data_IF_616326667894
#
_entry.id   IF_616326667894
#
_cell.length_a   1.000
_cell.length_b   1.000
_cell.length_c   1.000
_cell.angle_alpha   90.00
_cell.angle_beta   90.00
_cell.angle_gamma   90.00
#
_symmetry.space_group_name_H-M   'P 1'
#
loop_
_entity.id
_entity.type
_entity.pdbx_description
1 polymer ?
#
# COMPACT_ATOMS: atom_id res chain seq x y z
N UNK A 1 31.05 12.25 13.13
CA UNK A 1 29.57 12.26 14.22
C UNK A 1 28.44 12.73 13.28
N UNK A 2 27.17 11.37 13.61
CA UNK A 2 26.10 11.96 12.58
C UNK A 2 24.87 12.83 13.76
N UNK A 3 24.59 13.42 12.71
CA UNK A 3 23.90 15.09 13.27
C UNK A 3 22.54 14.19 13.76
N UNK A 4 22.53 14.70 15.12
CA UNK A 4 21.20 14.40 16.16
C UNK A 4 19.56 14.78 15.70
N UNK A 5 20.38 15.95 14.85
CA UNK A 5 18.79 16.87 14.74
C UNK A 5 19.09 17.14 13.39
N UNK A 6 17.81 17.03 12.38
CA UNK A 6 17.59 17.41 11.42
C UNK A 6 16.45 18.66 11.04
N UNK A 7 16.66 19.43 10.23
CA UNK A 7 15.53 20.97 10.53
C UNK A 7 14.33 20.15 9.30
N UNK A 8 13.27 20.71 9.87
CA UNK A 8 11.76 20.83 8.82
C UNK A 8 12.56 21.39 7.74
N UNK A 9 13.17 22.76 7.21
CA UNK A 9 13.70 23.13 6.39
C UNK A 9 14.33 22.58 5.01
N UNK A 10 15.27 21.26 5.71
CA UNK A 10 15.70 20.09 5.09
C UNK A 10 15.02 19.33 4.70
N UNK A 11 14.05 19.22 5.22
CA UNK A 11 13.12 17.83 4.67
C UNK A 11 12.68 17.78 3.35
N UNK A 12 12.21 17.32 2.50
CA UNK A 12 11.26 18.06 1.57
C UNK A 12 9.86 17.16 1.51
N UNK A 13 9.26 18.32 1.26
CA UNK A 13 7.63 17.65 1.62
C UNK A 13 6.99 17.04 0.22
N UNK A 14 5.82 15.82 0.69
CA UNK A 14 5.75 15.05 -0.47
C UNK A 14 4.24 14.42 0.10
N UNK A 15 3.33 14.56 -1.20
CA UNK A 15 1.64 14.37 -0.74
C UNK A 15 1.51 12.72 -0.35
N UNK A 16 0.42 12.88 0.31
CA UNK A 16 0.20 11.51 0.71
C UNK A 16 -0.25 10.94 -0.28
N UNK A 17 0.17 9.53 -0.87
CA UNK A 17 0.51 8.25 -1.80
C UNK A 17 -0.87 7.61 -1.55
N UNK A 18 -1.73 7.42 -2.59
CA UNK A 18 -2.91 6.73 -1.78
C UNK A 18 -3.25 4.93 -2.70
N UNK A 19 -3.43 4.22 -2.30
CA UNK A 19 -3.64 3.01 -3.08
C UNK A 19 -5.50 3.22 -3.21
N UNK A 20 -6.67 3.28 -2.29
CA UNK A 20 -7.65 3.61 -2.48
C UNK A 20 -7.97 4.97 -1.06
N UNK A 21 -8.21 6.38 -2.06
CA UNK A 21 -8.89 7.77 -1.74
C UNK A 21 -9.94 7.62 -1.70
N UNK A 22 -10.08 7.79 0.09
CA UNK A 22 -9.06 8.24 1.07
C UNK A 22 -8.97 6.99 2.14
N UNK A 23 -9.17 6.12 1.70
CA UNK A 23 -9.32 4.67 2.94
C UNK A 23 -8.19 3.99 2.77
N UNK A 24 -7.57 4.42 1.95
CA UNK A 24 -6.23 3.35 2.26
C UNK A 24 -4.83 4.31 1.77
N UNK A 25 -4.02 4.59 2.34
CA UNK A 25 -3.12 5.42 1.94
C UNK A 25 -1.41 4.26 2.24
N UNK A 26 -0.49 5.11 0.75
CA UNK A 26 0.87 4.09 0.59
C UNK A 26 1.72 4.70 2.03
N UNK A 27 2.24 3.23 2.32
CA UNK A 27 2.83 3.48 3.16
C UNK A 27 2.62 4.07 4.93
N UNK A 28 1.56 3.77 4.63
CA UNK A 28 0.47 3.74 6.18
C UNK A 28 -0.23 2.39 6.40
N UNK A 29 -0.86 2.40 7.76
CA UNK A 29 -1.69 1.45 8.49
C UNK A 29 -3.23 1.98 8.13
N UNK A 30 -3.64 1.02 7.92
CA UNK A 30 -5.41 1.02 7.87
C UNK A 30 -5.69 -0.52 8.88
N UNK A 31 -6.95 0.05 9.56
CA UNK A 31 -7.31 -0.97 10.53
C UNK A 31 -8.67 -1.23 9.58
N UNK A 32 -9.29 -2.55 9.82
CA UNK A 32 -10.54 -2.69 9.12
C UNK A 32 -10.94 -3.57 9.91
N UNK A 33 -11.93 -2.96 10.59
CA UNK A 33 -12.98 -3.89 11.88
C UNK A 33 -14.69 -3.89 11.50
N UNK A 34 -15.09 -5.05 12.49
CA UNK A 34 -16.58 -5.84 12.66
C UNK A 34 -16.74 -6.43 13.16
N UNK A 35 -17.88 -6.91 13.27
CA UNK A 35 -18.25 -8.54 14.05
C UNK A 35 -17.77 -9.41 12.99
N UNK A 36 -17.86 -10.92 13.36
CA UNK A 36 -17.36 -11.87 12.85
C UNK A 36 -18.45 -12.01 11.56
N UNK A 37 -18.49 -12.56 10.24
CA UNK A 37 -19.57 -12.55 9.44
C UNK A 37 -19.22 -11.27 8.50
N UNK A 38 -19.38 -10.14 8.87
CA UNK A 38 -19.72 -9.07 8.29
C UNK A 38 -19.15 -8.52 6.98
N UNK A 39 -18.53 -9.67 6.27
CA UNK A 39 -18.25 -9.93 5.08
C UNK A 39 -16.82 -8.84 4.72
N UNK A 40 -15.50 -8.39 6.01
CA UNK A 40 -14.54 -7.75 5.89
C UNK A 40 -13.43 -8.46 4.63
N UNK A 41 -13.29 -9.70 5.12
CA UNK A 41 -12.30 -10.45 4.25
C UNK A 41 -13.21 -10.65 2.86
N UNK A 42 -14.28 -10.70 2.30
CA UNK A 42 -15.17 -11.05 1.60
C UNK A 42 -14.47 -9.48 0.37
N UNK A 43 -14.67 -8.55 1.00
CA UNK A 43 -14.70 -6.78 0.45
C UNK A 43 -12.98 -6.84 0.28
N UNK A 44 -12.56 -7.42 1.40
CA UNK A 44 -11.20 -7.17 0.94
C UNK A 44 -10.38 -7.83 -0.51
N UNK A 45 -11.09 -9.68 -0.88
CA UNK A 45 -10.49 -10.01 -1.52
C UNK A 45 -11.12 -9.66 -3.07
N UNK A 46 -12.16 -8.89 -2.80
CA UNK A 46 -13.24 -7.99 -4.29
C UNK A 46 -11.85 -7.14 -4.41
N UNK A 47 -11.27 -6.11 -3.58
CA UNK A 47 -10.62 -4.98 -3.75
C UNK A 47 -9.03 -5.71 -3.75
N UNK A 48 -8.53 -6.92 -3.66
CA UNK A 48 -7.00 -7.71 -4.15
C UNK A 48 -7.60 -8.13 -5.48
N UNK A 49 -8.93 -8.45 -5.82
CA UNK A 49 -8.83 -8.64 -7.62
C UNK A 49 -8.66 -7.39 -8.40
N UNK A 50 -9.44 -6.78 -7.83
CA UNK A 50 -9.51 -5.48 -9.00
C UNK A 50 -7.46 -4.55 -8.74
N UNK A 51 -6.92 -4.66 -7.69
CA UNK A 51 -5.15 -4.74 -7.26
C UNK A 51 -4.86 -5.13 -8.91
N UNK A 52 -5.00 -6.62 -8.34
CA UNK A 52 -4.41 -7.41 -8.84
C UNK A 52 -4.39 -7.41 -10.52
N UNK A 53 -5.40 -7.10 -11.07
CA UNK A 53 -5.61 -7.25 -12.36
C UNK A 53 -5.69 -5.90 -13.08
N UNK A 54 -5.52 -4.82 -11.88
CA UNK A 54 -5.21 -3.41 -12.79
C UNK A 54 -6.73 -2.86 -13.39
N UNK A 55 -7.82 -3.41 -12.23
CA UNK A 55 -9.02 -2.51 -12.77
C UNK A 55 -9.50 -1.40 -12.04
N UNK A 56 -10.38 -1.35 -11.35
CA UNK A 56 -10.89 0.17 -10.74
C UNK A 56 -11.36 -0.40 -9.32
N UNK A 57 -10.79 1.00 -8.59
CA UNK A 57 -11.64 1.26 -6.82
C UNK A 57 -12.56 1.08 -6.94
N UNK A 58 -13.28 0.81 -5.60
CA UNK A 58 -15.18 1.13 -5.68
C UNK A 58 -15.65 2.32 -5.95
N UNK A 59 -15.24 3.49 -5.61
CA UNK A 59 -15.27 4.36 -6.69
C UNK A 59 -15.29 4.97 -7.96
N UNK A 60 -14.73 3.70 -8.63
CA UNK A 60 -14.88 4.05 -9.86
C UNK A 60 -13.27 4.44 -10.22
N UNK A 61 -12.34 5.03 -10.29
CA UNK A 61 -11.00 5.09 -10.50
C UNK A 61 -10.08 4.38 -10.52
N UNK A 62 -9.43 4.41 -12.07
CA UNK A 62 -8.80 3.31 -12.54
C UNK A 62 -7.07 3.14 -11.66
N UNK A 63 -7.30 1.59 -11.42
CA UNK A 63 -5.55 1.20 -10.58
C UNK A 63 -4.32 1.63 -11.90
N UNK A 64 -4.76 1.30 -13.23
CA UNK A 64 -3.79 1.27 -13.72
C UNK A 64 -2.85 -0.32 -13.74
N UNK A 65 -1.93 -0.29 -13.45
CA UNK A 65 -1.33 -1.35 -13.53
C UNK A 65 -1.66 -2.37 -12.93
N UNK A 66 -1.54 -4.01 -12.71
CA UNK A 66 -1.68 -4.71 -11.80
C UNK A 66 -0.39 -4.68 -10.86
N UNK A 67 -1.43 -4.76 -9.32
CA UNK A 67 -0.45 -4.65 -8.23
C UNK A 67 -0.64 -6.12 -7.73
N UNK A 68 0.94 -6.15 -7.09
CA UNK A 68 1.14 -7.13 -6.35
C UNK A 68 0.98 -6.96 -4.96
N UNK A 69 0.20 -8.26 -4.24
CA UNK A 69 -0.40 -8.17 -3.01
C UNK A 69 0.12 -9.33 -2.14
N UNK A 70 0.03 -9.07 -1.05
CA UNK A 70 0.15 -10.29 0.20
C UNK A 70 -0.77 -10.46 0.89
N UNK A 71 -1.74 -11.39 1.02
CA UNK A 71 -3.02 -11.50 1.87
C UNK A 71 -2.47 -12.89 2.86
N UNK A 72 -2.23 -12.69 4.08
CA UNK A 72 -1.84 -13.32 5.09
C UNK A 72 -3.20 -14.03 6.21
N UNK A 73 -3.71 -14.97 5.65
CA UNK A 73 -5.01 -15.69 6.57
C UNK A 73 -4.58 -16.93 7.23
N UNK A 74 -4.91 -16.82 8.61
CA UNK A 74 -4.98 -18.30 9.15
C UNK A 74 -5.99 -18.98 9.85
N UNK A 75 -7.33 -18.50 9.06
CA UNK A 75 -8.55 -19.09 10.09
C UNK A 75 -8.87 -19.85 9.03
N UNK A 76 -8.59 -19.41 7.38
CA UNK A 76 -8.89 -20.42 6.42
C UNK A 76 -7.99 -21.51 5.71
N UNK A 77 -8.20 -22.49 5.06
CA UNK A 77 -7.58 -23.03 4.50
C UNK A 77 -7.09 -22.27 2.89
N UNK A 78 -5.67 -22.38 2.31
CA UNK A 78 -5.69 -21.60 1.27
C UNK A 78 -5.61 -22.27 0.08
N UNK A 79 -5.80 -23.94 0.26
CA UNK A 79 -6.25 -24.48 -1.11
C UNK A 79 -7.85 -24.64 -1.19
N UNK A 80 -8.46 -25.06 -0.56
CA UNK A 80 -10.19 -25.39 -0.32
C UNK A 80 -10.83 -23.68 -0.06
N UNK A 81 -10.65 -22.66 0.31
CA UNK A 81 -11.25 -21.90 0.78
C UNK A 81 -10.41 -20.54 -0.22
N UNK A 82 -9.68 -19.90 0.59
CA UNK A 82 -8.54 -18.45 -0.09
C UNK A 82 -8.69 -18.85 -1.69
N UNK A 83 -8.25 -19.32 -2.12
CA UNK A 83 -7.71 -19.68 -3.21
C UNK A 83 -9.08 -19.70 -4.12
N UNK A 84 -10.01 -21.09 -3.77
CA UNK A 84 -10.94 -20.51 -4.43
C UNK A 84 -12.52 -19.11 -4.32
N UNK A 85 -11.58 -18.88 -3.73
CA UNK A 85 -12.53 -17.19 -3.43
C UNK A 85 -12.01 -16.19 -4.00
N UNK A 86 -10.32 -16.21 -4.39
CA UNK A 86 -9.89 -15.11 -5.10
C UNK A 86 -10.28 -15.60 -6.69
N UNK A 87 -9.59 -16.67 -6.92
CA UNK A 87 -10.64 -17.05 -8.33
C UNK A 87 -11.56 -16.69 -8.82
N UNK A 88 -12.89 -16.76 -8.14
CA UNK A 88 -14.38 -16.51 -7.76
C UNK A 88 -14.23 -14.92 -7.94
N UNK A 89 -13.65 -14.25 -7.21
CA UNK A 89 -13.62 -12.62 -7.81
C UNK A 89 -12.64 -12.08 -8.63
N UNK A 90 -12.11 -13.17 -9.04
CA UNK A 90 -11.36 -12.28 -10.75
C UNK A 90 -10.23 -12.03 -10.78
N UNK A 91 -9.36 -12.54 -9.23
CA UNK A 91 -8.27 -12.23 -9.15
C UNK A 91 -7.22 -12.82 -10.37
N UNK A 92 -6.02 -11.98 -10.36
CA UNK A 92 -4.48 -12.63 -10.91
C UNK A 92 -3.98 -13.34 -9.35
N UNK A 93 -4.22 -14.91 -9.21
CA UNK A 93 -3.14 -15.10 -8.53
C UNK A 93 -1.85 -15.55 -8.48
N UNK A 94 -1.15 -14.85 -9.86
CA UNK A 94 0.01 -14.64 -9.94
C UNK A 94 0.61 -13.31 -9.39
N UNK A 95 -0.05 -12.45 -8.88
CA UNK A 95 0.04 -11.28 -8.51
C UNK A 95 -0.13 -11.53 -7.01
N UNK A 96 -0.85 -12.55 -6.33
CA UNK A 96 -1.16 -12.57 -5.19
C UNK A 96 -0.31 -13.27 -4.27
N UNK A 97 0.52 -13.64 -3.12
CA UNK A 97 1.43 -13.94 -2.45
C UNK A 97 0.77 -14.37 -0.99
N UNK A 98 1.63 -15.54 -0.18
CA UNK A 98 1.11 -15.70 1.13
C UNK A 98 2.40 -16.04 2.10
N UNK A 99 3.03 -15.98 3.11
CA UNK A 99 3.88 -16.67 4.08
C UNK A 99 2.85 -17.87 4.08
N UNK A 100 3.89 -19.41 3.63
CA UNK A 100 3.75 -20.65 4.19
C UNK A 100 3.81 -20.76 5.28
N UNK A 101 2.61 -21.08 6.17
CA UNK A 101 2.93 -21.01 7.61
C UNK A 101 3.04 -23.17 8.03
N UNK A 102 3.06 -23.94 7.32
CA UNK A 102 2.85 -24.82 6.84
C UNK A 102 4.67 -25.50 7.06
N UNK A 103 5.21 -24.34 6.31
CA UNK A 103 6.64 -24.40 6.50
C UNK A 103 7.56 -24.17 7.48
N UNK A 104 6.40 -23.36 7.77
CA UNK A 104 6.83 -21.93 8.98
C UNK A 104 5.83 -21.77 10.15
N UNK A 105 6.21 -22.70 11.02
CA UNK A 105 4.90 -22.17 12.01
C UNK A 105 4.80 -21.24 12.46
N UNK A 106 4.32 -20.87 13.51
CA UNK A 106 3.98 -19.57 14.64
C UNK A 106 4.24 -17.98 13.70
N UNK A 107 3.86 -18.01 12.53
CA UNK A 107 3.87 -16.27 12.13
C UNK A 107 3.19 -15.52 13.58
N UNK A 108 4.07 -14.40 13.93
CA UNK A 108 3.90 -12.79 14.86
C UNK A 108 3.96 -11.85 13.16
N UNK A 109 2.93 -10.48 14.22
CA UNK A 109 3.18 -9.26 13.33
C UNK A 109 4.32 -8.77 13.70
N UNK A 110 5.87 -9.44 14.59
CA UNK A 110 6.86 -8.72 14.83
C UNK A 110 8.11 -9.89 14.42
N UNK A 111 7.68 -10.59 13.16
CA UNK A 111 8.37 -11.29 12.65
C UNK A 111 9.10 -10.60 11.48
N UNK A 112 10.30 -10.93 11.35
CA UNK A 112 10.93 -10.70 10.02
C UNK A 112 10.48 -10.85 8.60
N UNK A 113 10.14 -12.34 8.91
CA UNK A 113 9.71 -13.01 7.44
C UNK A 113 8.39 -11.98 6.91
N UNK A 114 7.67 -11.28 7.51
CA UNK A 114 6.79 -10.51 6.90
C UNK A 114 7.56 -9.16 6.40
N UNK A 115 8.68 -9.02 7.26
CA UNK A 115 9.78 -7.86 6.01
C UNK A 115 9.89 -8.66 5.20
N UNK A 116 10.95 -9.71 4.94
CA UNK A 116 11.48 -10.61 4.05
C UNK A 116 10.80 -10.51 3.08
N UNK A 117 9.66 -11.28 3.30
CA UNK A 117 8.25 -11.35 2.10
C UNK A 117 7.98 -9.65 1.10
N UNK A 118 7.97 -8.70 1.92
CA UNK A 118 7.96 -7.58 1.33
C UNK A 118 8.92 -7.03 0.36
N UNK A 119 10.37 -7.82 0.89
CA UNK A 119 11.25 -6.99 0.06
C UNK A 119 11.22 -8.05 -1.50
N UNK A 120 11.43 -9.22 -0.86
CA UNK A 120 11.33 -9.95 -2.11
C UNK A 120 10.05 -9.91 -2.73
N UNK A 121 8.85 -9.73 -2.50
CA UNK A 121 7.42 -9.27 -3.58
C UNK A 121 7.26 -7.73 -4.10
N UNK A 122 7.80 -7.58 -3.21
CA UNK A 122 7.74 -5.88 -3.31
C UNK A 122 5.97 -5.86 -3.50
N UNK A 123 5.14 -6.24 -2.67
CA UNK A 123 3.73 -5.83 -2.91
C UNK A 123 3.62 -4.55 -2.20
N UNK A 124 2.33 -4.21 -3.41
CA UNK A 124 1.18 -2.44 -3.33
C UNK A 124 0.67 -2.30 -1.78
N UNK A 125 0.07 -4.06 -1.47
CA UNK A 125 -0.50 -4.06 -0.37
C UNK A 125 -0.29 -5.39 0.27
N UNK A 126 -0.56 -5.04 1.62
CA UNK A 126 -0.22 -5.88 2.42
C UNK A 126 -1.83 -6.21 3.39
N UNK A 127 -2.24 -7.35 3.42
CA UNK A 127 -3.21 -7.52 3.81
C UNK A 127 -3.18 -8.99 5.23
N UNK A 128 -3.54 -8.46 6.67
CA UNK A 128 -2.85 -9.61 7.78
C UNK A 128 -4.77 -9.87 8.26
N UNK A 129 -4.99 -10.90 8.10
CA UNK A 129 -6.58 -11.54 8.43
C UNK A 129 -6.66 -12.57 8.85
N UNK A 130 -7.25 -12.44 10.45
CA UNK A 130 -7.30 -11.76 11.13
C UNK A 130 -5.86 -11.18 12.05
N UNK A 131 -6.25 -9.98 12.14
CA UNK A 131 -4.74 -9.39 13.25
C UNK A 131 -4.71 -10.45 14.22
N UNK A 132 -5.61 -10.66 14.98
CA UNK A 132 -5.50 -11.36 16.24
C UNK A 132 -5.00 -12.69 16.25
N UNK A 133 -5.13 -13.35 15.08
CA UNK A 133 -3.95 -14.69 15.05
C UNK A 133 -2.78 -14.47 15.26
N UNK A 134 -2.33 -13.70 14.95
CA UNK A 134 -0.49 -13.32 14.45
C UNK A 134 -0.16 -12.22 16.00
N UNK A 135 -0.68 -12.35 16.93
CA UNK A 135 -0.45 -11.76 17.91
C UNK A 135 0.39 -11.88 19.04
N UNK A 136 0.94 -13.44 18.95
CA UNK A 136 1.60 -14.74 19.31
C UNK A 136 0.62 -15.48 20.75
N UNK A 137 1.49 -15.60 21.45
CA UNK A 137 0.71 -16.48 22.50
C UNK A 137 0.27 -15.92 23.75
N UNK A 138 1.36 -14.95 24.03
CA UNK A 138 1.10 -13.77 25.02
C UNK A 138 -0.21 -12.67 24.57
N UNK A 139 -1.10 -13.01 24.94
CA UNK A 139 -2.39 -12.05 25.18
C UNK A 139 -2.54 -10.50 25.27
N UNK A 140 -1.28 -9.85 24.96
CA UNK A 140 -0.42 -8.98 24.92
C UNK A 140 -0.76 -7.94 24.31
N UNK A 141 -2.07 -7.63 23.13
CA UNK A 141 -2.29 -6.35 23.21
C UNK A 141 -2.73 -5.66 24.24
N UNK A 142 -2.92 -5.71 24.95
CA UNK A 142 -3.75 -5.52 26.29
C UNK A 142 -2.81 -4.64 27.45
N UNK A 143 -1.26 -5.11 27.09
CA UNK A 143 -0.06 -4.35 27.57
C UNK A 143 0.48 -2.86 26.30
N UNK A 144 -0.77 -1.62 26.78
CA UNK A 144 -0.03 -0.92 24.99
C UNK A 144 1.10 -0.48 24.55
N UNK A 145 1.98 -0.86 25.68
CA UNK A 145 3.34 -0.71 25.34
C UNK A 145 3.82 -1.46 23.80
N UNK A 146 3.00 -2.74 23.88
CA UNK A 146 3.69 -3.61 22.62
C UNK A 146 2.99 -3.80 21.70
N UNK A 147 1.71 -3.20 22.18
CA UNK A 147 0.77 -2.88 20.73
C UNK A 147 1.63 -1.58 19.44
N UNK A 148 1.93 -0.63 20.70
CA UNK A 148 2.37 0.33 19.85
C UNK A 148 3.47 -0.10 19.55
N UNK A 149 4.71 -0.57 19.66
CA UNK A 149 6.05 -1.03 19.23
C UNK A 149 5.62 -1.68 17.81
N UNK A 150 4.41 -2.54 18.07
CA UNK A 150 4.33 -3.29 16.77
C UNK A 150 3.65 -2.28 15.59
N UNK A 151 2.92 -1.54 15.98
CA UNK A 151 2.42 -1.05 14.77
C UNK A 151 3.43 -0.04 14.63
N UNK A 152 4.69 0.31 15.51
CA UNK A 152 5.23 1.67 15.08
C UNK A 152 6.22 0.09 13.70
N UNK A 153 6.63 -0.45 14.02
CA UNK A 153 7.37 -1.24 13.02
C UNK A 153 6.83 -1.53 11.95
N UNK A 154 5.66 -2.52 11.80
CA UNK A 154 4.94 -2.40 10.98
C UNK A 154 4.41 -1.01 10.02
N UNK A 155 4.06 0.10 10.72
CA UNK A 155 4.06 1.46 10.15
C UNK A 155 6.07 1.90 9.15
N UNK A 156 6.69 1.63 10.15
CA UNK A 156 7.66 2.13 9.15
C UNK A 156 7.98 0.88 8.06
N UNK A 157 7.57 -0.23 8.14
CA UNK A 157 7.87 -1.21 6.74
C UNK A 157 6.69 -0.53 5.78
N UNK A 158 5.46 -0.12 5.87
CA UNK A 158 4.81 0.59 4.76
C UNK A 158 5.37 1.22 4.46
N UNK A 159 5.61 2.49 4.95
CA UNK A 159 6.76 3.91 4.49
C UNK A 159 7.94 3.17 4.00
N UNK A 160 8.92 2.41 4.38
CA UNK A 160 10.58 2.00 3.72
C UNK A 160 10.58 1.47 2.50
N UNK A 161 9.01 0.54 2.25
CA UNK A 161 8.73 -0.66 1.07
C UNK A 161 7.68 0.10 0.47
N UNK A 162 7.16 1.50 0.57
CA UNK A 162 6.25 1.74 -0.22
C UNK A 162 5.26 0.92 -0.76
N UNK A 163 4.11 0.54 0.22
CA UNK A 163 3.19 -0.63 0.61
C UNK A 163 2.14 0.15 1.56
N UNK A 164 1.13 -0.60 0.97
CA UNK A 164 0.34 -0.26 2.21
C UNK A 164 -0.19 -1.33 3.33
N UNK A 165 -0.75 -0.82 4.15
CA UNK A 165 -0.58 -2.47 5.57
C UNK A 165 -2.34 -2.20 5.66
N UNK A 166 -2.90 -3.20 5.18
CA UNK A 166 -4.43 -3.57 6.08
C UNK A 166 -4.17 -4.80 7.41
N UNK A 167 -5.11 -4.26 8.35
CA UNK A 167 -4.86 -5.00 9.34
C UNK A 167 -6.59 -5.55 9.72
N UNK A 168 -6.97 -6.88 9.68
CA UNK A 168 -8.68 -7.16 9.37
C UNK A 168 -8.55 -7.34 10.89
N UNK A 169 -9.80 -6.77 11.76
CA UNK A 169 -9.98 -7.39 12.86
C UNK A 169 -11.13 -7.81 13.33
N UNK A 170 -11.47 -8.16 14.25
CA UNK A 170 -12.87 -8.38 14.91
C UNK A 170 -12.82 -7.13 16.03
N UNK A 171 -14.66 -7.35 16.03
CA UNK A 171 -14.79 -5.88 17.20
C UNK A 171 -15.10 -7.20 18.77
N UNK A 172 -14.60 -6.73 19.62
CA UNK A 172 -14.74 -6.93 21.39
C UNK A 172 -16.34 -7.20 21.25
N UNK A 173 -17.12 -8.31 21.61
CA UNK A 173 -18.32 -8.27 22.43
C UNK A 173 -18.58 -7.36 23.78
N UNK A 174 -17.85 -6.47 24.26
CA UNK A 174 -18.15 -5.89 25.42
C UNK A 174 -19.00 -4.97 25.51
N UNK A 175 -19.67 -5.58 25.90
CA UNK A 175 -21.55 -4.40 26.40
C UNK A 175 -20.96 -2.96 26.79
N UNK A 176 -21.20 -2.04 26.63
CA UNK A 176 -20.96 -0.40 27.12
C UNK A 176 -19.94 0.33 26.80
N UNK A 177 -19.05 -0.12 25.75
CA UNK A 177 -17.92 0.87 25.19
C UNK A 177 -18.20 1.54 23.81
N UNK A 178 -18.03 3.08 23.18
CA UNK A 178 -18.76 3.72 22.27
C UNK A 178 -17.82 3.02 21.40
N UNK A 179 -18.41 2.80 19.82
CA UNK A 179 -17.84 1.87 19.03
C UNK A 179 -16.48 2.18 18.31
N UNK A 180 -15.81 3.40 18.49
CA UNK A 180 -14.46 3.59 18.70
C UNK A 180 -13.60 2.45 19.01
N UNK A 181 -13.91 1.98 20.91
CA UNK A 181 -13.20 1.96 21.44
C UNK A 181 -13.40 -0.13 21.59
N UNK A 182 -14.48 -0.42 21.07
CA UNK A 182 -14.96 -1.73 20.88
C UNK A 182 -13.64 -2.69 20.11
N UNK A 183 -12.84 -2.25 19.07
CA UNK A 183 -11.76 -2.96 18.72
C UNK A 183 -10.53 -3.41 19.65
N UNK A 184 -10.44 -4.47 19.15
CA UNK A 184 -9.37 -5.29 19.11
C UNK A 184 -8.59 -5.29 20.88
N UNK A 185 -9.19 -4.63 21.77
CA UNK A 185 -8.83 -4.83 22.94
C UNK A 185 -7.87 -3.72 23.36
N UNK A 186 -7.16 -3.02 22.76
CA UNK A 186 -6.31 -2.09 22.50
C UNK A 186 -6.47 -0.81 22.34
N UNK A 187 -6.58 0.57 22.68
CA UNK A 187 -6.56 2.04 22.31
C UNK A 187 -5.30 1.99 21.34
N UNK A 188 -4.47 1.48 21.29
CA UNK A 188 -2.88 2.17 20.84
C UNK A 188 -2.91 1.47 19.37
N UNK A 189 -3.77 0.18 19.38
CA UNK A 189 -3.68 -0.29 17.53
C UNK A 189 -4.12 1.12 16.91
N UNK A 190 -5.77 1.05 17.01
CA UNK A 190 -6.81 2.12 16.61
C UNK A 190 -5.87 3.72 16.43
N UNK A 191 -5.15 3.93 17.46
CA UNK A 191 -4.32 5.27 17.88
C UNK A 191 -3.02 5.42 16.83
N UNK A 192 -2.89 4.31 16.44
CA UNK A 192 -1.79 4.15 15.62
C UNK A 192 -2.09 3.78 14.28
N UNK A 193 -3.34 3.33 13.75
CA UNK A 193 -3.52 3.27 12.63
C UNK A 193 -4.09 4.98 12.34
N UNK A 194 -3.51 5.01 10.68
CA UNK A 194 -3.96 6.03 10.13
C UNK A 194 -5.45 6.55 9.54
N UNK A 195 -5.72 5.36 9.11
CA UNK A 195 -7.36 5.38 8.35
C UNK A 195 -8.03 4.26 9.29
N UNK A 196 -8.87 4.15 9.62
CA UNK A 196 -10.19 2.92 10.39
C UNK A 196 -11.02 3.13 9.71
N UNK A 197 -11.48 1.47 9.13
CA UNK A 197 -12.62 1.46 8.68
C UNK A 197 -13.82 0.54 9.62
N UNK A 198 -14.74 0.44 9.28
CA UNK A 198 -15.87 -0.13 10.01
C UNK A 198 -17.08 -0.75 9.44
N UNK A 199 -16.90 -2.28 9.26
CA UNK A 199 -17.84 -2.75 8.70
C UNK A 199 -19.13 -3.01 9.33
N UNK A 200 -20.37 -2.69 9.13
CA UNK A 200 -21.61 -2.95 9.60
C UNK A 200 -22.44 -3.61 8.69
N UNK A 201 -23.10 -4.21 9.12
CA UNK A 201 -24.76 -4.54 8.29
C UNK A 201 -25.83 -3.66 8.52
N UNK A 202 -26.49 -3.87 7.38
CA UNK A 202 -27.51 -2.63 7.24
C UNK A 202 -28.40 -3.06 8.20
N UNK A 203 -29.30 -2.22 8.94
CA UNK A 203 -30.56 -3.04 9.67
C UNK A 203 -31.04 -3.41 9.36
N UNK A 204 -31.89 -2.80 8.15
CA UNK A 204 -33.28 -3.08 7.32
C UNK A 204 -32.77 -4.46 6.14
N UNK A 205 -31.52 -4.01 5.74
CA UNK A 205 -31.59 -5.16 4.14
C UNK A 205 -30.28 -6.12 5.33
N UNK A 206 -30.29 -7.18 5.30
CA UNK A 206 -29.10 -8.23 5.76
C UNK A 206 -28.42 -8.21 4.71
N UNK A 207 -28.47 -8.23 3.49
CA UNK A 207 -27.77 -8.19 2.20
C UNK A 207 -26.40 -7.46 2.18
N UNK A 208 -27.19 -6.24 2.47
CA UNK A 208 -26.31 -4.53 2.41
C UNK A 208 -24.77 -4.90 3.47
N UNK A 209 -24.27 -4.20 3.69
CA UNK A 209 -23.02 -4.05 4.30
C UNK A 209 -22.17 -1.84 3.95
N UNK A 210 -22.68 -1.79 5.05
CA UNK A 210 -22.03 -0.50 5.37
C UNK A 210 -20.79 -0.01 5.80
N UNK A 211 -19.83 0.35 5.06
CA UNK A 211 -18.68 0.69 5.61
C UNK A 211 -18.37 2.26 5.71
N UNK A 212 -18.16 1.97 7.20
CA UNK A 212 -18.00 3.28 8.03
C UNK A 212 -16.41 3.77 8.05
N UNK A 213 -16.01 5.31 7.41
CA UNK A 213 -14.76 5.62 8.41
C UNK A 213 -14.73 6.70 9.39
N UNK A 214 -14.34 5.71 10.49
CA UNK A 214 -14.58 6.26 11.72
C UNK A 214 -13.30 7.22 12.05
N UNK A 215 -12.31 7.14 11.10
CA UNK A 215 -10.92 7.65 11.21
C UNK A 215 -10.32 7.70 10.49
N UNK A 216 -9.85 9.25 9.91
CA UNK A 216 -8.71 9.80 9.33
C UNK A 216 -7.73 10.56 9.59
N UNK A 217 -6.31 10.52 9.34
CA UNK A 217 -5.69 11.68 10.36
C UNK A 217 -5.02 12.16 9.15
N UNK A 218 -5.45 11.71 7.76
CA UNK A 218 -4.65 12.15 6.33
C UNK A 218 -5.16 12.67 5.29
N UNK A 219 -6.72 12.73 5.83
CA UNK A 219 -7.28 13.51 4.49
C UNK A 219 -9.05 13.74 5.63
N UNK A 220 -9.67 14.42 4.71
CA UNK A 220 -10.86 14.63 5.39
C UNK A 220 -12.00 13.01 5.75
N UNK A 221 -12.47 13.06 6.49
CA UNK A 221 -13.59 11.67 6.74
C UNK A 221 -14.43 11.43 5.13
N UNK A 222 -14.18 10.39 4.88
CA UNK A 222 -15.32 10.03 3.49
C UNK A 222 -16.77 9.71 3.76
N UNK A 223 -17.45 9.60 2.75
CA UNK A 223 -19.13 9.21 2.61
C UNK A 223 -18.45 7.87 3.11
N UNK A 224 -20.09 7.27 4.44
CA UNK A 224 -19.81 5.52 3.87
C UNK A 224 -19.50 4.86 2.58
N UNK A 225 -19.63 4.03 2.33
CA UNK A 225 -19.35 3.33 1.31
C UNK A 225 -20.46 1.90 1.99
N UNK A 226 -21.10 1.25 0.72
CA UNK A 226 -21.93 0.55 0.32
C UNK A 226 -21.76 -0.66 -0.85
N UNK A 227 -21.82 -2.23 0.33
CA UNK A 227 -21.60 -3.35 -0.61
C UNK A 227 -22.96 -4.39 -0.57
N UNK A 228 -23.30 -5.20 -1.02
CA UNK A 228 -23.92 -6.17 -1.32
C UNK A 228 -23.14 -7.50 -1.03
N UNK A 229 -23.82 -8.53 -0.68
CA UNK A 229 -23.26 -10.18 -0.37
C UNK A 229 -24.88 -10.67 -0.11
N UNK A 230 -25.12 -11.30 -1.68
CA UNK A 230 -25.86 -12.37 -1.41
C UNK A 230 -25.75 -13.27 -1.94
N UNK A 231 -26.39 -14.37 -1.92
CA UNK A 231 -26.73 -15.62 -2.41
C UNK A 231 -26.70 -16.22 -4.44
N UNK A 232 -27.40 -14.87 -4.62
CA UNK A 232 -27.91 -15.27 -6.06
C UNK A 232 -26.92 -14.07 -6.75
N UNK A 233 -26.41 -13.23 -6.48
CA UNK A 233 -25.81 -11.86 -6.86
C UNK A 233 -23.87 -12.00 -6.71
N UNK A 234 -23.52 -12.91 -5.65
CA UNK A 234 -22.48 -12.48 -5.03
C UNK A 234 -22.23 -11.31 -4.17
N UNK A 235 -21.21 -10.97 -4.39
CA UNK A 235 -20.26 -10.00 -3.84
C UNK A 235 -20.63 -8.24 -5.27
N UNK A 236 -21.06 -7.42 -4.25
CA UNK A 236 -21.55 -6.26 -5.31
C UNK A 236 -21.18 -4.70 -4.64
N UNK A 237 -20.53 -3.95 -5.30
CA UNK A 237 -20.14 -2.67 -4.64
C UNK A 237 -21.52 -1.89 -5.00
N UNK A 238 -21.93 -0.97 -4.29
CA UNK A 238 -23.29 -0.13 -4.39
C UNK A 238 -22.61 0.96 -4.43
N UNK A 239 -23.13 1.81 -5.28
CA UNK A 239 -23.32 3.61 -5.79
C UNK A 239 -21.95 3.96 -4.43
N UNK A 240 -20.81 3.93 -4.61
CA UNK A 240 -19.80 4.67 -3.97
C UNK A 240 -19.76 6.03 -5.33
N UNK A 241 -20.28 7.42 -4.51
CA UNK A 241 -19.17 8.47 -5.34
C UNK A 241 -18.03 8.58 -4.92
N UNK A 242 -17.46 8.81 -6.35
CA UNK A 242 -16.28 9.57 -6.46
C UNK A 242 -15.83 10.12 -5.72
N UNK A 243 -14.87 10.05 -4.39
CA UNK A 243 -14.53 11.28 -3.44
C UNK A 243 -13.49 12.25 -4.51
N UNK A 244 -14.31 13.91 -5.21
CA UNK A 244 -13.40 14.16 -5.98
C UNK A 244 -12.32 15.02 -4.92
N UNK A 245 -10.98 14.50 -5.10
CA UNK A 245 -10.00 15.04 -4.92
C UNK A 245 -9.37 16.36 -6.19
N UNK A 246 -9.66 17.27 -5.93
CA UNK A 246 -9.65 18.28 -7.09
C UNK A 246 -7.80 18.55 -7.54
N UNK A 247 -7.07 17.51 -6.61
CA UNK A 247 -5.72 17.86 -7.12
C UNK A 247 -4.85 16.57 -6.88
N UNK A 248 -5.42 15.28 -7.34
CA UNK A 248 -4.61 13.47 -7.65
C UNK A 248 -5.70 13.62 -8.38
N UNK A 249 -5.93 13.77 -9.89
CA UNK A 249 -6.04 12.49 -10.90
C UNK A 249 -4.25 12.18 -10.96
N UNK A 250 -4.71 11.01 -10.78
CA UNK A 250 -3.14 9.95 -11.05
C UNK A 250 -3.04 10.56 -12.33
N UNK A 251 -2.39 11.33 -12.66
CA UNK A 251 -1.32 12.12 -14.27
C UNK A 251 -1.93 10.56 -14.79
N UNK A 252 -3.27 10.77 -16.14
CA UNK A 252 -2.97 9.44 -17.34
C UNK A 252 -2.10 9.17 -17.42
N UNK A 253 -1.37 7.96 -17.31
CA UNK A 253 -0.40 7.82 -17.52
C UNK A 253 -0.28 8.16 -19.27
N UNK A 254 0.73 8.92 -19.61
CA UNK A 254 0.90 9.37 -20.91
C UNK A 254 1.18 8.28 -22.03
N UNK A 255 -0.31 8.01 -22.96
CA UNK A 255 0.23 6.76 -23.76
C UNK A 255 1.31 6.99 -24.76
N UNK A 256 2.30 5.93 -24.07
CA UNK A 256 3.41 6.26 -24.76
C UNK A 256 3.63 5.53 -26.26
N UNK A 257 3.47 6.09 -27.58
CA UNK A 257 3.20 4.98 -28.65
C UNK A 257 5.15 4.43 -28.77
N UNK A 258 5.70 4.69 -28.09
CA UNK A 258 7.22 3.90 -28.15
C UNK A 258 7.90 3.81 -26.64
N UNK A 259 8.75 2.92 -26.52
CA UNK A 259 9.78 2.45 -25.47
C UNK A 259 10.19 3.88 -25.22
N UNK A 260 10.89 4.72 -26.18
CA UNK A 260 11.60 5.79 -26.02
C UNK A 260 11.04 6.66 -25.61
N UNK A 261 10.00 7.15 -25.72
CA UNK A 261 8.85 7.96 -25.52
C UNK A 261 8.72 7.94 -23.51
N UNK A 262 8.23 6.79 -23.74
CA UNK A 262 8.68 6.14 -21.83
C UNK A 262 9.38 6.68 -21.08
N UNK A 263 10.27 6.28 -22.01
CA UNK A 263 12.25 6.68 -20.97
C UNK A 263 12.47 8.35 -21.01
N UNK A 264 11.77 8.84 -22.07
CA UNK A 264 12.17 10.32 -22.04
C UNK A 264 10.99 10.99 -20.92
N UNK A 265 10.33 10.78 -20.57
CA UNK A 265 9.16 10.88 -20.17
C UNK A 265 9.46 10.46 -18.65
N UNK A 266 10.14 9.13 -17.78
CA UNK A 266 10.51 8.94 -16.71
C UNK A 266 11.59 9.26 -16.29
N UNK A 267 12.58 9.40 -17.08
CA UNK A 267 13.78 10.48 -16.78
C UNK A 267 13.92 11.62 -16.19
N UNK A 268 13.07 12.20 -17.32
CA UNK A 268 12.38 13.55 -16.62
C UNK A 268 11.88 14.03 -15.74
N UNK A 269 10.41 13.26 -15.59
CA UNK A 269 9.90 12.79 -14.11
C UNK A 269 11.05 12.85 -12.71
N UNK A 270 12.10 11.65 -12.93
CA UNK A 270 12.89 11.00 -11.88
C UNK A 270 13.69 12.07 -11.63
N UNK A 271 13.87 13.17 -12.42
CA UNK A 271 15.61 14.32 -12.02
C UNK A 271 14.79 15.76 -12.16
N UNK A 272 13.36 15.84 -12.11
CA UNK A 272 12.48 16.61 -11.77
C UNK A 272 13.00 17.41 -10.01
N UNK A 273 13.49 16.54 -9.41
CA UNK A 273 13.40 16.71 -7.63
C UNK A 273 15.04 16.70 -7.70
N UNK A 274 15.83 16.59 -8.65
CA UNK A 274 17.58 16.64 -8.50
C UNK A 274 17.99 15.33 -8.87
N UNK A 275 18.98 15.34 -8.75
CA UNK A 275 20.06 14.40 -8.84
C UNK A 275 19.93 12.65 -8.63
N UNK A 276 19.77 12.06 -9.27
CA UNK A 276 20.19 10.73 -9.00
C UNK A 276 20.62 9.55 -8.98
N UNK A 277 20.94 8.74 -8.55
CA UNK A 277 22.29 7.85 -9.29
C UNK A 277 21.69 7.09 -10.02
N UNK A 278 22.39 6.26 -10.76
CA UNK A 278 21.98 5.39 -12.38
C UNK A 278 21.57 4.13 -11.95
N UNK A 279 22.25 3.69 -10.96
CA UNK A 279 21.59 2.22 -10.70
C UNK A 279 20.06 2.30 -10.39
N UNK A 280 19.61 3.14 -9.61
CA UNK A 280 18.24 3.81 -9.24
C UNK A 280 17.42 4.13 -10.41
N UNK A 281 17.85 5.04 -11.31
CA UNK A 281 17.33 5.21 -12.42
C UNK A 281 16.73 4.03 -13.23
N UNK A 282 17.87 3.29 -13.52
CA UNK A 282 17.85 2.10 -14.17
C UNK A 282 17.06 1.07 -13.43
N UNK A 283 16.42 0.83 -12.22
CA UNK A 283 15.66 0.19 -11.77
C UNK A 283 14.53 0.34 -11.60
N UNK A 284 14.40 1.97 -11.83
CA UNK A 284 12.90 2.49 -11.60
C UNK A 284 12.23 2.50 -13.06
N UNK A 285 12.83 2.60 -14.17
CA UNK A 285 13.07 2.16 -15.53
C UNK A 285 13.40 1.20 -15.83
N UNK A 286 13.61 0.13 -15.16
CA UNK A 286 12.96 -1.71 -16.05
C UNK A 286 11.74 -2.25 -14.92
N UNK A 287 11.51 -1.35 -14.03
CA UNK A 287 10.37 -1.68 -13.48
C UNK A 287 8.72 -0.76 -14.20
N UNK A 288 9.01 -0.14 -15.07
CA UNK A 288 8.07 0.87 -16.08
C UNK A 288 8.33 0.07 -17.40
N UNK A 289 9.34 -1.53 -17.78
CA UNK A 289 9.30 -1.91 -18.92
C UNK A 289 9.87 -1.42 -19.60
N UNK A 290 10.78 -0.26 -19.64
CA UNK A 290 12.19 -0.05 -20.22
C UNK A 290 13.72 -0.32 -20.47
N UNK A 291 14.18 -0.80 -21.25
CA UNK A 291 15.83 -1.33 -21.16
C UNK A 291 16.51 -0.58 -20.73
N UNK A 292 17.59 -0.96 -20.79
CA UNK A 292 19.24 -0.36 -20.25
C UNK A 292 19.17 0.12 -21.36
N UNK A 293 18.99 -0.62 -22.37
CA UNK A 293 19.49 0.07 -23.95
C UNK A 293 19.11 1.29 -24.68
N UNK A 294 17.44 1.15 -24.11
CA UNK A 294 16.76 2.78 -24.51
C UNK A 294 16.88 3.52 -23.25
N UNK A 295 17.07 3.35 -22.11
CA UNK A 295 17.28 4.36 -21.08
C UNK A 295 18.76 5.45 -21.11
N UNK A 296 19.35 4.34 -22.04
CA UNK A 296 21.26 4.60 -22.70
C UNK A 296 21.64 5.46 -23.44
N UNK A 297 20.13 5.49 -24.65
CA UNK A 297 20.00 6.17 -25.80
C UNK A 297 19.08 7.25 -25.64
N UNK A 298 18.23 7.32 -24.63
CA UNK A 298 16.96 8.54 -24.28
C UNK A 298 18.01 9.50 -23.58
N UNK A 299 18.72 8.88 -22.27
CA UNK A 299 19.74 9.97 -21.96
C UNK A 299 20.65 10.36 -22.71
N UNK A 300 21.34 10.31 -23.64
CA UNK A 300 22.15 10.99 -24.43
C UNK A 300 21.37 11.64 -25.36
N UNK A 301 20.06 11.70 -26.03
CA UNK A 301 18.99 12.06 -27.08
C UNK A 301 18.79 13.57 -25.78
N UNK A 302 18.77 13.23 -24.39
CA UNK A 302 18.57 14.49 -23.46
C UNK A 302 18.79 15.31 -23.32
N UNK A 303 20.68 15.35 -23.39
CA UNK A 303 21.80 15.52 -23.14
C UNK A 303 21.75 15.29 -21.53
N UNK A 304 21.64 14.25 -20.84
CA UNK A 304 21.70 14.21 -19.02
C UNK A 304 23.16 14.05 -19.10
N UNK A 305 23.24 14.80 -18.13
CA UNK A 305 24.94 14.93 -17.30
C UNK A 305 25.27 13.77 -16.60
N UNK A 306 26.13 13.08 -16.40
CA UNK A 306 26.57 12.01 -15.91
C UNK A 306 27.98 12.01 -14.84
N UNK A 307 28.06 12.68 -13.65
CA UNK A 307 29.55 12.44 -12.79
C UNK A 307 28.89 11.17 -11.34
N UNK A 308 30.43 11.21 -11.17
CA UNK A 308 30.71 10.38 -10.02
C UNK A 308 30.76 11.24 -8.77
N UNK A 309 30.17 10.93 -7.72
CA UNK A 309 30.06 10.70 -6.21
C UNK A 309 30.37 9.97 -5.32
N UNK A 310 31.52 9.59 -4.57
CA UNK A 310 31.60 8.08 -3.71
C UNK A 310 31.61 6.89 -4.22
N UNK A 311 32.43 7.02 -5.50
CA UNK A 311 32.17 6.22 -6.27
C UNK A 311 30.72 5.44 -6.82
N UNK A 312 29.95 6.34 -7.09
CA UNK A 312 28.61 5.92 -7.56
C UNK A 312 28.36 7.07 -8.90
N UNK A 313 27.53 6.64 -9.82
CA UNK A 313 27.17 6.90 -11.02
C UNK A 313 26.18 8.41 -10.51
N UNK A 314 26.13 9.24 -11.03
CA UNK A 314 24.57 10.24 -10.96
C UNK A 314 24.04 10.75 -11.91
N UNK A 315 23.02 10.82 -12.24
CA UNK A 315 22.57 11.92 -13.54
C UNK A 315 21.93 12.95 -13.31
N UNK A 316 22.26 13.87 -13.81
CA UNK A 316 21.96 15.83 -13.33
C UNK A 316 21.11 15.75 -14.73
N UNK A 317 20.01 17.04 -14.72
CA UNK A 317 20.00 17.92 -15.89
C UNK A 317 20.71 19.01 -15.87
N UNK A 318 21.28 19.40 -15.15
CA UNK A 318 22.34 20.62 -15.16
C UNK A 318 23.88 19.59 -14.81
N UNK A 319 24.93 20.71 -15.58
CA UNK A 319 26.30 20.85 -15.58
C UNK A 319 26.71 21.05 -14.15
N UNK A 320 27.34 20.81 -13.21
CA UNK A 320 27.87 20.51 -12.29
C UNK A 320 28.61 22.25 -12.24
N UNK A 321 28.23 23.23 -11.67
CA UNK A 321 28.51 24.27 -11.21
C UNK A 321 30.23 24.10 -10.61
N UNK A 322 31.39 23.92 -11.52
CA UNK A 322 32.80 23.14 -10.65
C UNK A 322 33.48 22.96 -11.44
N UNK A 323 33.16 22.64 -12.78
CA UNK A 323 34.24 22.11 -14.06
C UNK A 323 34.96 23.11 -14.80
N UNK A 324 35.09 24.09 -14.27
CA UNK A 324 36.12 25.49 -15.19
C UNK A 324 37.20 25.47 -14.66
N UNK A 325 38.14 24.49 -14.59
CA UNK A 325 39.86 25.14 -14.61
C UNK A 325 40.78 23.71 -14.82
N UNK A 326 40.60 23.64 -16.00
CA UNK A 326 41.64 22.54 -15.96
C UNK A 326 42.49 23.28 -17.49
N UNK A 327 44.30 23.03 -16.92
CA UNK A 327 44.91 24.58 -17.41
C UNK A 327 44.81 23.71 -19.27
N UNK A 328 44.63 24.58 -19.94
CA UNK A 328 45.38 24.66 -21.32
C UNK A 328 47.04 24.71 -21.21
N UNK A 329 47.81 23.60 -21.84
CA UNK A 329 48.89 23.16 -22.65
C UNK A 329 48.53 22.01 -23.30
#
# INVERSE_FOLDING_TARGET
MERLLTLYSEVQSTDVRWLWYPFIAIGKITLLQGDPGDGKSTMMMNLIAELSTGGKTPDGCKIGAPQKVIYQCSEDGVSDTIKPRLERCGADCKKIAFINEEVYNGLTLDDERIRQAIIEFRPRLVVIDPIQAYLGSDSDLQIAGRARKLMRRLGMWAAGYDCAIVLIGHLNKKEGSKGLYRSLGSIDVVAAARSVLQVERDTENPDIRIVHQIKNSLAPTAEDIRFSISAEEGFRWLECRPQLFEKQQPDTEPKFDTEQQKAAYWIKHFLEKGDMSANEIYCRLDNEGVSKRVARMVKTEMGIHCYQKKRRWYWSVQPEEGAMNGPQV
#
